data_IF_880235410041
#
_entry.id   IF_880235410041
#
_cell.length_a   1.000
_cell.length_b   1.000
_cell.length_c   1.000
_cell.angle_alpha   90.00
_cell.angle_beta   90.00
_cell.angle_gamma   90.00
#
_symmetry.space_group_name_H-M   'P 1'
#
loop_
_entity.id
_entity.type
_entity.pdbx_description
1 polymer ?
#
# COMPACT_ATOMS: atom_id res chain seq x y z
N UNK A 1 -5.65 -8.96 -14.37
CA UNK A 1 -5.68 -7.45 -13.21
C UNK A 1 -4.97 -8.60 -11.96
N UNK A 2 -4.26 -7.74 -11.27
CA UNK A 2 -3.59 -8.49 -9.78
C UNK A 2 -3.90 -7.47 -8.36
N UNK A 3 -4.05 -8.30 -7.93
CA UNK A 3 -4.83 -7.93 -6.68
C UNK A 3 -4.14 -8.19 -5.27
N UNK A 4 -3.82 -8.00 -4.44
CA UNK A 4 -2.58 -8.08 -3.37
C UNK A 4 -2.86 -7.39 -2.20
N UNK A 5 -3.15 -7.95 -0.94
CA UNK A 5 -3.18 -7.56 0.15
C UNK A 5 -1.81 -7.38 0.82
N UNK A 6 -0.82 -6.37 1.80
CA UNK A 6 0.24 -6.11 2.49
C UNK A 6 -0.28 -6.30 3.54
N UNK A 7 0.20 -7.22 4.71
CA UNK A 7 0.23 -7.13 6.00
C UNK A 7 1.44 -6.68 6.66
N UNK A 8 1.59 -5.66 7.64
CA UNK A 8 2.76 -5.74 8.75
C UNK A 8 2.50 -5.05 10.10
N UNK A 9 3.44 -5.32 10.86
CA UNK A 9 3.44 -3.84 11.90
C UNK A 9 4.77 -3.66 12.55
N UNK A 10 4.30 -2.10 12.50
CA UNK A 10 6.09 -1.67 13.03
C UNK A 10 5.95 -1.21 14.56
N UNK A 11 7.10 -0.95 14.99
CA UNK A 11 7.41 -0.71 15.85
C UNK A 11 6.82 0.12 16.58
N UNK A 12 6.18 0.67 18.01
CA UNK A 12 5.71 1.72 18.23
C UNK A 12 5.53 3.14 18.33
N UNK A 13 7.36 3.41 18.04
CA UNK A 13 7.30 4.75 18.15
C UNK A 13 7.76 4.97 16.74
N UNK A 14 7.84 4.07 15.65
CA UNK A 14 7.75 3.94 14.06
C UNK A 14 6.23 4.39 13.61
N UNK A 15 5.54 4.09 14.12
CA UNK A 15 4.11 4.44 13.27
C UNK A 15 3.83 5.41 13.23
N UNK A 16 4.24 7.00 13.24
CA UNK A 16 4.04 8.25 13.43
C UNK A 16 5.11 8.53 11.66
N UNK A 17 5.79 7.76 11.70
CA UNK A 17 7.07 7.75 10.71
C UNK A 17 6.06 6.79 9.50
N UNK A 18 6.13 5.86 9.89
CA UNK A 18 5.19 4.91 8.78
C UNK A 18 4.31 5.36 8.02
N UNK A 19 3.23 6.19 8.49
CA UNK A 19 1.90 6.95 8.18
C UNK A 19 2.49 8.22 6.94
N UNK A 20 3.44 9.09 7.50
CA UNK A 20 4.03 9.61 6.96
C UNK A 20 4.95 9.37 5.64
N UNK A 21 5.58 8.04 5.55
CA UNK A 21 5.72 7.59 3.82
C UNK A 21 4.36 7.30 3.25
N UNK A 22 3.38 6.41 3.95
CA UNK A 22 2.39 6.26 3.40
C UNK A 22 1.76 7.62 2.76
N UNK A 23 1.56 8.69 3.38
CA UNK A 23 0.95 10.17 2.83
C UNK A 23 1.73 10.55 1.72
N UNK A 24 3.09 10.48 1.85
CA UNK A 24 3.79 10.83 0.67
C UNK A 24 3.27 10.23 -0.83
N UNK A 25 3.37 8.77 -0.55
CA UNK A 25 2.90 7.89 -1.56
C UNK A 25 1.75 8.02 -1.99
N UNK A 26 0.34 8.56 -1.47
CA UNK A 26 -0.80 9.18 -1.64
C UNK A 26 -0.39 10.19 -2.45
N UNK A 27 0.15 11.56 -1.94
CA UNK A 27 0.14 12.88 -2.56
C UNK A 27 0.85 12.48 -4.28
N UNK A 28 1.65 11.77 -4.27
CA UNK A 28 2.39 11.37 -5.49
C UNK A 28 1.37 10.89 -6.38
N UNK A 29 0.79 9.66 -5.63
CA UNK A 29 -0.51 9.09 -6.75
C UNK A 29 -0.99 9.97 -7.15
N UNK A 30 -2.05 11.03 -6.49
CA UNK A 30 -2.94 12.39 -6.71
C UNK A 30 -2.35 13.20 -7.49
N UNK A 31 -0.81 13.11 -7.87
CA UNK A 31 -0.32 14.27 -8.50
C UNK A 31 -0.07 13.83 -9.83
N UNK A 32 -0.17 12.68 -10.07
CA UNK A 32 0.44 11.65 -11.36
C UNK A 32 -0.14 10.81 -11.66
N UNK A 33 -1.46 10.30 -11.31
CA UNK A 33 -2.37 9.81 -11.64
C UNK A 33 -1.81 8.42 -12.38
N UNK A 34 -1.19 7.83 -12.42
CA UNK A 34 -0.76 6.39 -13.03
C UNK A 34 -2.13 5.18 -13.23
N UNK A 35 -2.39 5.30 -14.79
CA UNK A 35 -3.38 4.35 -15.07
C UNK A 35 -2.84 2.87 -14.68
N UNK A 36 -4.41 2.65 -14.05
CA UNK A 36 -4.25 0.69 -13.81
C UNK A 36 -3.61 0.62 -12.21
N UNK A 37 -3.59 1.56 -11.89
CA UNK A 37 -3.55 1.56 -9.84
C UNK A 37 -4.84 1.76 -9.23
N UNK A 38 -5.08 1.03 -8.11
CA UNK A 38 -5.98 1.32 -7.03
C UNK A 38 -5.38 1.28 -6.03
N UNK A 39 -5.34 1.90 -5.35
CA UNK A 39 -4.60 1.56 -3.94
C UNK A 39 -5.29 2.05 -2.35
N UNK A 40 -4.88 1.67 -1.16
CA UNK A 40 -6.19 1.71 -0.26
C UNK A 40 -4.80 1.41 0.82
N UNK A 41 -4.61 2.13 1.78
CA UNK A 41 -3.87 1.76 3.24
C UNK A 41 -4.76 1.97 4.35
N UNK A 42 -4.97 1.37 5.59
CA UNK A 42 -5.73 1.28 6.19
C UNK A 42 -4.08 1.04 7.68
N UNK A 43 -4.45 1.62 9.10
CA UNK A 43 -4.46 1.35 9.88
C UNK A 43 -5.48 0.89 10.98
N UNK A 44 -4.92 -0.63 11.84
CA UNK A 44 -5.79 -0.87 12.47
C UNK A 44 -5.58 -0.54 13.79
N UNK A 45 -7.00 -0.77 14.62
CA UNK A 45 -7.53 -0.27 15.81
C UNK A 45 -5.50 -0.19 16.71
N UNK A 46 -5.07 -1.30 16.42
CA UNK A 46 -3.96 -1.15 17.43
C UNK A 46 -2.74 0.01 17.30
N UNK A 47 -3.21 0.97 16.59
CA UNK A 47 -2.37 1.87 16.01
C UNK A 47 -1.30 1.50 15.47
N UNK A 48 -0.46 0.39 15.34
CA UNK A 48 0.62 0.24 14.58
C UNK A 48 0.43 -0.95 13.67
N UNK A 49 -0.44 -1.52 13.56
CA UNK A 49 -0.99 -2.82 12.00
C UNK A 49 -1.21 -1.86 10.97
N UNK A 50 -0.73 -2.50 9.98
CA UNK A 50 -1.27 -1.77 8.63
C UNK A 50 -1.46 -2.45 8.10
N UNK A 51 -2.45 -2.30 6.89
CA UNK A 51 -3.21 -3.27 5.70
C UNK A 51 -3.31 -2.51 4.50
N UNK A 52 -2.62 -2.76 3.63
CA UNK A 52 -2.79 -2.31 2.32
C UNK A 52 -3.51 -2.87 0.99
N UNK A 53 -4.32 -2.23 0.56
CA UNK A 53 -4.33 -3.32 -0.69
C UNK A 53 -4.51 -2.68 -1.94
N UNK A 54 -3.80 -3.07 -2.97
CA UNK A 54 -3.27 -3.18 -4.08
C UNK A 54 -4.05 -4.08 -5.16
N UNK A 55 -4.57 -3.22 -6.35
CA UNK A 55 -5.17 -3.59 -7.57
C UNK A 55 -4.26 -3.41 -8.98
N UNK A 56 -4.02 -3.78 -9.27
CA UNK A 56 -2.88 -3.55 -10.86
C UNK A 56 -3.36 -4.19 -12.40
N UNK A 57 -3.82 -2.86 -12.69
CA UNK A 57 -4.03 -3.32 -14.09
C UNK A 57 -3.34 -2.88 -15.42
N UNK A 58 -2.11 -2.78 -15.73
CA UNK A 58 -1.43 -3.03 -16.56
C UNK A 58 -1.38 -3.84 -17.74
N UNK A 59 -1.53 -3.19 -18.89
CA UNK A 59 -2.10 -4.00 -20.08
C UNK A 59 -0.28 -4.68 -20.37
N UNK A 60 0.96 -3.99 -19.78
CA UNK A 60 2.49 -4.31 -19.89
C UNK A 60 2.27 -5.32 -18.85
N UNK A 61 1.53 -5.77 -18.11
CA UNK A 61 1.93 -6.19 -16.88
C UNK A 61 3.03 -5.76 -15.59
N UNK A 62 3.13 -4.90 -15.90
CA UNK A 62 4.27 -3.24 -15.18
C UNK A 62 3.02 -3.19 -14.12
N UNK A 63 3.93 -3.10 -12.75
CA UNK A 63 3.46 -2.31 -11.29
C UNK A 63 3.65 -0.64 -11.68
N UNK A 64 2.95 0.10 -11.64
CA UNK A 64 3.52 1.73 -11.68
C UNK A 64 3.33 2.17 -10.41
N UNK A 65 3.26 1.50 -9.47
CA UNK A 65 3.29 2.05 -8.06
C UNK A 65 4.80 1.55 -8.00
N UNK A 66 5.45 1.01 -8.07
CA UNK A 66 6.95 0.68 -8.12
C UNK A 66 8.28 2.14 -8.64
N UNK A 67 7.45 2.34 -9.62
CA UNK A 67 8.37 3.62 -10.11
C UNK A 67 8.51 4.94 -9.14
N UNK A 68 7.27 4.80 -8.32
CA UNK A 68 7.22 5.89 -7.91
C UNK A 68 8.08 6.38 -6.97
N UNK A 69 8.85 7.52 -6.52
CA UNK A 69 9.62 7.73 -5.82
C UNK A 69 9.39 7.78 -4.61
N UNK A 70 7.88 7.64 -4.16
CA UNK A 70 7.62 7.90 -2.34
C UNK A 70 7.72 6.07 -2.27
N UNK A 71 7.22 5.77 -3.14
CA UNK A 71 7.15 4.22 -2.68
C UNK A 71 8.36 3.54 -2.79
N UNK A 72 8.93 4.23 -3.68
CA UNK A 72 10.47 3.51 -3.62
C UNK A 72 10.86 3.63 -1.88
N UNK A 73 11.23 4.97 -1.77
CA UNK A 73 11.33 5.66 -0.47
C UNK A 73 10.53 4.89 1.04
N UNK A 74 9.29 4.46 0.48
CA UNK A 74 8.66 3.74 1.66
C UNK A 74 9.27 2.35 1.93
N UNK A 75 9.27 1.40 0.85
CA UNK A 75 9.90 0.42 1.27
C UNK A 75 11.29 0.36 1.51
N UNK A 76 11.89 1.07 0.94
CA UNK A 76 13.57 0.78 1.42
C UNK A 76 14.05 0.80 2.49
N UNK A 77 13.35 1.27 3.73
CA UNK A 77 13.73 1.20 4.84
C UNK A 77 11.88 0.76 5.96
N UNK A 78 11.12 -0.28 5.07
CA UNK A 78 9.81 -0.40 5.59
C UNK A 78 10.20 -1.96 7.06
N UNK A 79 11.52 -2.86 6.35
CA UNK A 79 11.68 -4.03 7.33
C UNK A 79 12.26 -2.80 8.47
N UNK A 80 13.11 -2.13 8.78
CA UNK A 80 14.06 -1.33 9.70
C UNK A 80 12.62 -1.05 10.93
N UNK A 81 11.37 -0.44 10.23
CA UNK A 81 10.66 -0.27 10.93
C UNK A 81 9.34 -1.18 11.34
N UNK A 82 9.77 -2.48 10.72
CA UNK A 82 8.80 -3.33 11.27
C UNK A 82 9.11 -4.09 12.19
N UNK A 83 8.35 -4.35 13.43
CA UNK A 83 8.16 -5.61 14.20
C UNK A 83 7.68 -6.89 13.54
N UNK A 84 6.73 -6.78 12.92
CA UNK A 84 6.57 -7.94 11.89
C UNK A 84 6.55 -7.69 10.66
N UNK A 85 7.46 -8.08 9.85
CA UNK A 85 7.74 -7.93 8.00
C UNK A 85 6.65 -8.22 7.79
N UNK A 86 6.57 -6.92 6.47
CA UNK A 86 5.47 -7.04 5.21
C UNK A 86 5.56 -8.71 4.73
N UNK A 87 4.01 -9.25 4.68
CA UNK A 87 3.68 -9.91 4.36
C UNK A 87 2.26 -9.70 3.01
N UNK A 88 2.77 -10.23 1.79
CA UNK A 88 1.75 -10.24 0.68
C UNK A 88 1.11 -11.22 -0.16
N UNK A 89 -0.18 -11.39 0.10
CA UNK A 89 -0.68 -12.48 -0.22
C UNK A 89 -1.69 -11.86 -1.43
N UNK A 90 -1.66 -12.75 -2.41
CA UNK A 90 -2.86 -13.00 -3.82
C UNK A 90 -4.23 -12.77 -3.13
N UNK A 91 -5.09 -12.30 -3.60
CA UNK A 91 -6.39 -11.44 -3.59
C UNK A 91 -7.26 -12.64 -4.66
N UNK A 92 -8.49 -13.24 -4.61
CA UNK A 92 -9.08 -13.41 -5.89
C UNK A 92 -10.33 -12.88 -5.10
N UNK A 93 -11.32 -12.01 -6.00
CA UNK A 93 -12.45 -11.14 -5.94
C UNK A 93 -13.40 -12.31 -6.33
N UNK A 94 -14.55 -12.58 -5.18
CA UNK A 94 -15.55 -13.17 -5.15
C UNK A 94 -16.52 -12.64 -5.03
N UNK A 95 -16.91 -10.90 -4.69
CA UNK A 95 -17.66 -10.15 -5.11
C UNK A 95 -17.23 -8.75 -4.60
N UNK A 96 -17.63 -7.47 -5.21
CA UNK A 96 -17.65 -6.42 -4.33
C UNK A 96 -19.02 -5.09 -4.59
N UNK A 97 -19.33 -4.87 -4.40
CA UNK A 97 -19.92 -3.52 -3.97
C UNK A 97 -19.78 -2.33 -3.37
N UNK A 98 -19.26 -1.50 -4.45
CA UNK A 98 -19.45 0.13 -3.73
C UNK A 98 -18.13 0.30 -3.00
N UNK A 99 -17.27 -0.73 -3.38
CA UNK A 99 -16.32 -0.52 -2.21
C UNK A 99 -15.11 0.57 -3.16
N UNK A 100 -14.97 0.94 -1.73
CA UNK A 100 -14.02 2.57 -1.95
C UNK A 100 -14.96 3.62 -2.92
N UNK A 101 -16.19 3.62 -2.62
CA UNK A 101 -17.01 4.71 -2.94
C UNK A 101 -17.44 5.11 -3.93
N UNK A 102 -16.95 4.56 -5.43
CA UNK A 102 -16.97 4.72 -6.71
C UNK A 102 -16.30 4.60 -7.87
#
# INVERSE_FOLDING_TARGET
>A
MKRMMIRYKVKADRAIENERYITSVFEQLKREKPAGVRYAAFKLDDGVSFVHIVSIEAADGRNPLTDLSAFKAFSAEVQDRCEEPPVAVDLNEIGSYALFGA
#
